data_IF_231170314002
#
_entry.id   IF_231170314002
#
_cell.length_a   1.000
_cell.length_b   1.000
_cell.length_c   1.000
_cell.angle_alpha   90.00
_cell.angle_beta   90.00
_cell.angle_gamma   90.00
#
_symmetry.space_group_name_H-M   'P 1'
#
loop_
_entity.id
_entity.type
_entity.pdbx_description
1 polymer ?
#
# COMPACT_ATOMS: atom_id res chain seq x y z
N UNK A 1 107.68 47.86 56.62
CA UNK A 1 108.18 48.86 55.59
C UNK A 1 107.71 47.98 54.09
N UNK A 2 106.68 48.35 53.66
CA UNK A 2 106.62 49.49 52.63
C UNK A 2 107.15 49.20 51.32
N UNK A 3 106.57 48.84 49.88
CA UNK A 3 105.14 49.05 49.15
C UNK A 3 105.03 48.28 48.89
N UNK A 4 104.72 46.98 48.06
CA UNK A 4 104.03 46.31 47.17
C UNK A 4 102.86 46.93 46.52
N UNK A 5 102.81 48.35 46.44
CA UNK A 5 101.86 48.96 46.05
C UNK A 5 102.05 49.95 44.71
N UNK A 6 102.66 49.37 43.63
CA UNK A 6 102.50 50.12 42.08
C UNK A 6 101.63 48.97 41.22
N UNK A 7 100.66 48.47 41.75
CA UNK A 7 99.57 48.03 41.32
C UNK A 7 98.74 48.86 40.19
N UNK A 8 98.49 48.82 38.81
CA UNK A 8 97.58 49.35 38.47
C UNK A 8 98.02 50.97 37.49
N UNK A 9 98.94 50.47 36.42
CA UNK A 9 98.80 52.27 35.28
C UNK A 9 99.71 51.55 34.13
N UNK A 10 99.77 50.66 33.80
CA UNK A 10 100.10 50.16 32.72
C UNK A 10 98.21 49.76 31.46
N UNK A 11 97.49 50.63 31.30
CA UNK A 11 97.59 51.51 30.14
C UNK A 11 97.58 50.18 29.50
N UNK A 12 96.21 49.22 29.26
CA UNK A 12 95.17 49.80 28.96
C UNK A 12 94.71 51.15 27.88
N UNK A 13 95.29 50.60 26.56
CA UNK A 13 94.51 51.03 25.74
C UNK A 13 95.79 51.27 24.80
N UNK A 14 95.03 50.24 23.74
CA UNK A 14 95.70 50.30 21.86
C UNK A 14 96.29 48.76 22.28
N UNK A 15 95.51 47.69 20.48
CA UNK A 15 94.43 48.29 19.81
C UNK A 15 93.75 47.06 19.80
N UNK A 16 92.02 47.32 19.44
CA UNK A 16 91.27 46.62 19.08
C UNK A 16 91.25 45.96 18.01
N UNK A 17 92.00 44.20 18.14
CA UNK A 17 92.07 43.70 16.92
C UNK A 17 90.83 43.45 16.54
N UNK A 18 90.22 43.66 15.57
CA UNK A 18 89.12 43.67 15.01
C UNK A 18 88.92 42.14 14.49
N UNK A 19 88.41 41.34 15.42
CA UNK A 19 87.28 39.82 15.07
C UNK A 19 86.17 40.37 14.35
N UNK A 20 86.88 40.35 12.69
CA UNK A 20 85.50 40.69 11.34
C UNK A 20 84.76 39.45 12.25
N UNK A 21 83.75 39.35 12.43
CA UNK A 21 82.47 38.62 12.31
C UNK A 21 82.87 38.16 11.16
N UNK A 22 83.06 37.01 10.33
CA UNK A 22 83.01 36.36 8.99
C UNK A 22 81.09 36.26 9.99
N UNK A 23 80.31 37.36 9.73
CA UNK A 23 79.29 36.39 9.50
C UNK A 23 78.56 36.01 8.15
N UNK A 24 78.67 34.46 8.36
CA UNK A 24 78.64 33.41 7.76
C UNK A 24 76.96 34.04 6.81
N UNK A 25 77.31 34.94 5.43
CA UNK A 25 75.92 35.05 5.14
C UNK A 25 75.10 33.78 4.52
N UNK A 26 74.36 33.26 5.49
CA UNK A 26 73.19 32.26 5.13
C UNK A 26 72.89 33.00 3.81
N UNK A 27 72.97 32.71 2.42
CA UNK A 27 72.84 32.87 1.22
C UNK A 27 70.97 32.85 1.60
N UNK A 28 70.12 34.04 1.82
CA UNK A 28 68.74 33.72 1.64
C UNK A 28 68.63 33.38 -0.09
N UNK A 29 68.36 32.06 -0.34
CA UNK A 29 67.89 31.96 -2.02
C UNK A 29 66.77 32.13 -1.81
N UNK A 30 66.36 33.28 -2.39
CA UNK A 30 64.50 33.47 -2.55
C UNK A 30 64.17 32.53 -3.62
N UNK A 31 63.01 32.24 -3.76
CA UNK A 31 61.99 31.00 -4.79
C UNK A 31 62.43 32.05 -6.02
N UNK A 32 62.40 31.61 -7.19
CA UNK A 32 62.84 32.44 -8.78
C UNK A 32 61.52 32.31 -9.03
N UNK A 33 60.87 33.01 -9.72
CA UNK A 33 59.26 33.08 -9.96
C UNK A 33 59.06 31.88 -11.11
N UNK A 34 60.12 31.63 -11.74
CA UNK A 34 60.05 30.34 -12.67
C UNK A 34 59.36 29.32 -11.66
N UNK A 35 60.37 28.87 -10.18
CA UNK A 35 59.95 27.81 -9.37
C UNK A 35 58.68 27.82 -8.38
N UNK A 36 58.36 29.32 -8.65
CA UNK A 36 56.80 29.63 -7.73
C UNK A 36 55.65 29.13 -8.98
N UNK A 37 56.00 29.59 -10.25
CA UNK A 37 54.64 29.26 -11.09
C UNK A 37 55.25 27.81 -11.67
N UNK A 38 56.05 27.08 -12.03
CA UNK A 38 56.07 25.32 -11.69
C UNK A 38 55.21 24.77 -10.36
N UNK A 39 55.68 25.12 -9.09
CA UNK A 39 55.37 24.58 -7.90
C UNK A 39 53.62 25.22 -7.96
N UNK A 40 52.65 25.85 -8.68
CA UNK A 40 51.39 26.39 -8.91
C UNK A 40 51.33 25.66 -9.74
N UNK A 41 51.70 25.43 -10.49
CA UNK A 41 51.23 24.25 -11.45
C UNK A 41 50.95 22.56 -11.18
N UNK A 42 52.35 22.47 -10.57
CA UNK A 42 52.07 21.15 -9.95
C UNK A 42 50.95 20.85 -9.11
N UNK A 43 50.52 21.93 -8.13
CA UNK A 43 49.63 22.04 -7.14
C UNK A 43 48.33 21.98 -7.72
N UNK A 44 48.29 22.54 -9.15
CA UNK A 44 46.88 22.67 -9.50
C UNK A 44 46.48 21.73 -10.57
N UNK A 45 47.45 20.65 -10.93
CA UNK A 45 47.19 19.46 -11.32
C UNK A 45 46.77 18.52 -10.44
N UNK A 46 47.52 18.20 -9.58
CA UNK A 46 47.48 17.43 -8.21
C UNK A 46 45.92 18.17 -7.84
N UNK A 47 45.50 19.10 -7.41
CA UNK A 47 44.49 19.51 -7.13
C UNK A 47 43.45 18.71 -8.52
N UNK A 48 43.33 18.95 -9.23
CA UNK A 48 42.66 18.60 -10.39
C UNK A 48 42.02 17.23 -10.63
N UNK A 49 43.73 16.48 -10.52
CA UNK A 49 43.17 14.83 -10.34
C UNK A 49 42.24 14.30 -8.90
N UNK A 50 42.81 15.36 -7.71
CA UNK A 50 42.54 14.85 -6.48
C UNK A 50 40.68 15.03 -6.69
N UNK A 51 39.82 16.38 -7.62
CA UNK A 51 38.55 16.54 -7.76
C UNK A 51 37.86 15.36 -9.04
N UNK A 52 38.52 15.34 -9.67
CA UNK A 52 38.18 14.13 -10.90
C UNK A 52 37.89 12.94 -10.13
N UNK A 53 38.76 12.60 -9.06
CA UNK A 53 38.49 10.91 -8.42
C UNK A 53 37.57 11.92 -7.26
N UNK A 54 36.85 12.37 -6.95
CA UNK A 54 35.68 13.04 -5.98
C UNK A 54 34.72 12.71 -6.47
N UNK A 55 34.74 13.89 -7.65
CA UNK A 55 33.50 13.47 -9.06
C UNK A 55 33.47 12.05 -9.53
N UNK A 56 34.07 11.14 -10.37
CA UNK A 56 34.03 9.68 -10.44
C UNK A 56 32.96 9.11 -9.38
N UNK A 57 34.25 9.00 -7.69
CA UNK A 57 32.91 8.45 -7.07
C UNK A 57 31.54 9.23 -6.37
N UNK A 58 31.49 9.81 -6.76
CA UNK A 58 29.85 10.75 -6.89
C UNK A 58 28.97 10.15 -7.78
N UNK A 59 30.25 10.42 -9.83
CA UNK A 59 29.33 9.24 -10.17
C UNK A 59 29.01 7.60 -9.97
N UNK A 60 29.76 7.29 -9.50
CA UNK A 60 30.10 6.08 -9.41
C UNK A 60 28.67 5.67 -8.37
N UNK A 61 28.34 6.52 -7.61
CA UNK A 61 27.46 6.31 -6.74
C UNK A 61 26.10 6.60 -6.71
N UNK A 62 26.02 7.69 -7.85
CA UNK A 62 24.45 8.29 -8.56
C UNK A 62 24.29 6.99 -9.56
N UNK A 63 24.89 6.18 -10.06
CA UNK A 63 24.40 5.17 -11.21
C UNK A 63 24.05 3.72 -10.19
N UNK A 64 25.28 3.74 -9.09
CA UNK A 64 24.82 2.68 -8.32
C UNK A 64 23.67 2.45 -7.59
N UNK A 65 23.03 4.45 -6.98
CA UNK A 65 21.75 3.94 -6.52
C UNK A 65 20.61 4.18 -7.25
N UNK A 66 20.69 4.20 -8.79
CA UNK A 66 20.00 4.80 -9.91
C UNK A 66 19.45 2.60 -10.28
N UNK A 67 20.74 1.92 -10.44
CA UNK A 67 19.94 0.70 -10.35
C UNK A 67 19.99 -0.31 -9.07
N UNK A 68 20.67 0.17 -8.31
CA UNK A 68 19.44 -0.01 -7.09
C UNK A 68 18.08 0.34 -7.00
N UNK A 69 17.55 1.41 -7.17
CA UNK A 69 16.16 1.23 -7.51
C UNK A 69 15.65 1.16 -8.11
N UNK A 70 16.20 0.17 -9.54
CA UNK A 70 15.42 -0.29 -10.38
C UNK A 70 15.10 -1.77 -10.05
N UNK A 71 16.34 -2.26 -9.32
CA UNK A 71 15.61 -3.61 -8.58
C UNK A 71 14.90 -3.91 -7.75
N UNK A 72 14.89 -2.93 -6.91
CA UNK A 72 13.95 -2.88 -5.67
C UNK A 72 12.68 -2.29 -6.15
N UNK A 73 12.63 -1.82 -6.86
CA UNK A 73 11.06 -1.73 -7.86
C UNK A 73 10.57 -2.80 -8.33
N UNK A 74 11.31 -3.89 -9.48
CA UNK A 74 11.11 -4.76 -10.05
C UNK A 74 10.53 -5.59 -8.63
N UNK A 75 11.32 -6.18 -7.46
CA UNK A 75 11.65 -6.79 -6.71
C UNK A 75 10.01 -6.34 -5.88
N UNK A 76 9.64 -5.36 -5.53
CA UNK A 76 8.02 -4.85 -4.80
C UNK A 76 7.22 -5.33 -5.76
N UNK A 77 7.57 -4.91 -7.04
CA UNK A 77 5.86 -5.23 -7.93
C UNK A 77 6.00 -6.87 -8.05
N UNK A 78 6.99 -7.83 -8.55
CA UNK A 78 6.79 -9.26 -8.31
C UNK A 78 5.79 -9.46 -7.16
N UNK A 79 6.79 -8.89 -6.06
CA UNK A 79 6.03 -9.17 -4.66
C UNK A 79 5.09 -9.49 -4.06
N UNK A 80 4.78 -7.76 -4.70
CA UNK A 80 3.10 -7.15 -4.71
C UNK A 80 2.47 -8.57 -5.71
N UNK A 81 2.25 -8.37 -6.57
CA UNK A 81 1.49 -9.87 -7.62
C UNK A 81 1.23 -11.17 -6.59
N UNK A 82 2.95 -11.43 -6.31
CA UNK A 82 2.61 -12.36 -4.84
C UNK A 82 2.03 -12.57 -3.93
N UNK A 83 1.73 -11.16 -3.03
CA UNK A 83 1.12 -11.26 -2.20
C UNK A 83 -0.50 -11.49 -2.58
N UNK A 84 -0.35 -11.18 -3.33
CA UNK A 84 -1.99 -10.49 -3.95
C UNK A 84 -2.60 -12.09 -4.48
N UNK A 85 -1.92 -12.64 -5.20
CA UNK A 85 -2.43 -13.93 -5.60
C UNK A 85 -2.15 -15.16 -4.41
N UNK A 86 -1.63 -15.13 -3.36
CA UNK A 86 -1.24 -16.03 -2.28
C UNK A 86 -2.84 -15.96 -1.53
N UNK A 87 -3.41 -15.31 -1.64
CA UNK A 87 -4.54 -14.35 -0.90
C UNK A 87 -5.49 -14.26 -1.78
N UNK A 88 -5.21 -14.89 -2.39
CA UNK A 88 -6.61 -15.39 -3.92
C UNK A 88 -7.57 -16.17 -3.05
N UNK A 89 -9.43 -15.85 -3.18
CA UNK A 89 -10.54 -16.32 -2.27
C UNK A 89 -11.65 -16.38 -3.63
N UNK A 90 -12.08 -17.49 -3.41
CA UNK A 90 -13.27 -17.44 -4.58
C UNK A 90 -14.51 -18.31 -3.56
N UNK A 91 -15.65 -18.26 -3.69
CA UNK A 91 -17.08 -18.22 -3.24
C UNK A 91 -17.76 -18.57 -4.32
N UNK A 92 -18.25 -20.01 -4.12
CA UNK A 92 -19.57 -20.68 -4.90
C UNK A 92 -20.31 -19.92 -5.15
N UNK A 93 -20.91 -19.27 -3.71
CA UNK A 93 -22.27 -18.82 -3.98
C UNK A 93 -22.21 -17.88 -5.23
N UNK A 94 -21.10 -17.05 -5.01
CA UNK A 94 -21.50 -15.99 -5.99
C UNK A 94 -20.24 -15.64 -6.81
N UNK A 95 -20.03 -16.89 -7.61
CA UNK A 95 -19.22 -16.88 -8.41
C UNK A 95 -18.88 -15.40 -9.72
N UNK A 96 -19.69 -14.68 -10.05
CA UNK A 96 -20.07 -13.19 -10.81
C UNK A 96 -19.33 -12.17 -10.19
N UNK A 97 -18.97 -12.44 -8.69
CA UNK A 97 -18.25 -11.56 -8.10
C UNK A 97 -16.82 -11.78 -7.61
N UNK A 98 -16.77 -13.10 -7.89
CA UNK A 98 -15.33 -13.92 -6.92
C UNK A 98 -14.45 -14.79 -8.22
N UNK A 99 -14.72 -14.20 -9.51
CA UNK A 99 -14.18 -15.30 -10.47
C UNK A 99 -13.04 -14.67 -11.20
N UNK A 100 -11.91 -15.43 -11.18
CA UNK A 100 -11.06 -14.98 -11.78
C UNK A 100 -10.97 -14.63 -13.62
N UNK A 101 -10.77 -13.69 -13.50
CA UNK A 101 -10.87 -13.18 -15.26
C UNK A 101 -9.07 -13.06 -15.60
N UNK A 102 -9.26 -13.44 -16.84
CA UNK A 102 -7.95 -13.60 -17.48
C UNK A 102 -8.13 -13.01 -18.79
N UNK A 103 -7.66 -12.13 -19.54
CA UNK A 103 -7.54 -11.69 -20.61
C UNK A 103 -6.42 -11.96 -21.35
N UNK A 104 -6.05 -12.99 -21.97
CA UNK A 104 -4.24 -13.54 -22.47
C UNK A 104 -4.05 -12.68 -23.59
N UNK A 105 -4.61 -10.80 -23.79
CA UNK A 105 -4.26 -10.52 -24.98
C UNK A 105 -2.20 -10.49 -25.17
N UNK A 106 -1.41 -10.30 -26.07
CA UNK A 106 -0.22 -10.45 -26.03
C UNK A 106 0.16 -8.95 -25.81
N UNK A 107 -0.23 -8.04 -26.39
CA UNK A 107 0.05 -6.73 -26.18
C UNK A 107 -0.29 -6.11 -24.54
N UNK A 108 -1.38 -6.67 -24.16
CA UNK A 108 -2.54 -5.94 -23.28
C UNK A 108 -2.49 -6.57 -22.64
N UNK A 109 -1.87 -7.65 -21.80
CA UNK A 109 -2.52 -9.00 -20.73
C UNK A 109 -2.82 -8.18 -19.82
N UNK A 110 -4.50 -9.07 -19.13
CA UNK A 110 -5.26 -8.53 -17.69
C UNK A 110 -5.59 -9.86 -16.90
N UNK A 111 -5.19 -9.59 -15.57
CA UNK A 111 -6.07 -10.45 -14.70
C UNK A 111 -6.62 -9.79 -13.60
N UNK A 112 -7.84 -10.00 -12.89
CA UNK A 112 -8.47 -9.22 -12.12
C UNK A 112 -9.09 -10.73 -11.47
N UNK A 113 -8.90 -10.91 -10.21
CA UNK A 113 -9.26 -11.36 -9.35
C UNK A 113 -9.61 -11.01 -7.86
N UNK A 114 -10.46 -11.61 -6.73
CA UNK A 114 -10.74 -11.19 -5.77
C UNK A 114 -9.71 -11.85 -4.76
N UNK A 115 -8.95 -11.02 -3.77
CA UNK A 115 -7.79 -11.59 -3.00
C UNK A 115 -7.57 -10.74 -1.59
N UNK A 116 -7.44 -11.53 -0.49
CA UNK A 116 -7.12 -10.92 1.26
C UNK A 116 -5.77 -10.90 1.03
N UNK A 117 -5.74 -9.41 0.80
CA UNK A 117 -4.27 -8.53 0.98
C UNK A 117 -3.85 -8.52 2.26
N UNK A 118 -2.45 -8.39 2.57
CA UNK A 118 -2.24 -8.17 3.67
C UNK A 118 -2.51 -6.89 4.18
N UNK A 119 -2.05 -6.68 5.62
CA UNK A 119 -2.32 -5.32 6.16
C UNK A 119 -1.67 -4.51 5.10
N UNK A 120 -0.14 -4.37 4.82
CA UNK A 120 0.82 -3.40 4.78
C UNK A 120 0.76 -3.66 3.19
N UNK A 121 -0.16 -4.09 2.48
CA UNK A 121 -0.30 -4.19 0.86
C UNK A 121 -0.57 -2.95 0.31
N UNK A 122 0.04 -2.25 -0.48
CA UNK A 122 0.17 -1.25 -1.03
C UNK A 122 -1.54 -0.71 -1.57
N UNK A 123 -1.24 0.49 -1.66
CA UNK A 123 -2.78 1.20 -1.18
C UNK A 123 -3.94 1.30 -0.15
N UNK A 124 -3.39 0.39 1.06
CA UNK A 124 -4.27 0.04 2.35
C UNK A 124 -4.77 1.05 3.08
N UNK A 125 -3.95 1.96 2.94
CA UNK A 125 -5.17 3.18 3.92
C UNK A 125 -6.19 3.64 2.93
N UNK A 126 -6.16 4.22 1.47
CA UNK A 126 -7.19 3.95 0.74
C UNK A 126 -8.80 3.28 1.30
N UNK A 127 -8.50 1.81 1.64
CA UNK A 127 -9.18 0.56 1.99
C UNK A 127 -9.65 0.68 3.63
N UNK A 128 -9.31 1.36 4.11
CA UNK A 128 -9.68 2.23 5.58
C UNK A 128 -9.76 0.66 6.43
N UNK A 129 -8.70 -0.42 6.12
CA UNK A 129 -8.03 -1.69 6.80
C UNK A 129 -8.75 -2.44 5.95
N UNK A 130 -9.48 -2.43 4.99
CA UNK A 130 -10.42 -3.76 4.29
C UNK A 130 -9.36 -4.55 3.97
N UNK A 131 -9.28 -5.72 3.93
CA UNK A 131 -8.12 -6.76 3.46
C UNK A 131 -8.58 -7.45 2.16
N UNK A 132 -9.97 -7.51 2.10
CA UNK A 132 -10.63 -8.38 1.20
C UNK A 132 -10.94 -7.14 -0.14
N UNK A 133 -10.24 -7.62 -1.42
CA UNK A 133 -10.20 -6.24 -2.49
C UNK A 133 -10.37 -7.48 -3.86
N UNK A 134 -11.04 -6.83 -4.88
CA UNK A 134 -10.93 -6.98 -5.90
C UNK A 134 -9.78 -6.43 -6.80
N UNK A 135 -8.23 -7.02 -7.35
CA UNK A 135 -6.94 -6.62 -7.47
C UNK A 135 -6.93 -7.03 -9.16
N UNK A 136 -7.04 -6.26 -10.00
CA UNK A 136 -6.56 -5.95 -11.43
C UNK A 136 -5.33 -5.55 -11.36
N UNK A 137 -4.42 -6.74 -12.00
CA UNK A 137 -3.27 -6.37 -13.05
C UNK A 137 -3.05 -6.53 -14.45
N UNK A 138 -3.07 -5.22 -14.86
CA UNK A 138 -3.02 -4.81 -16.60
C UNK A 138 -1.84 -4.24 -17.17
N UNK A 139 -1.31 -4.46 -18.14
CA UNK A 139 -0.41 -4.14 -18.75
C UNK A 139 -0.94 -2.67 -19.60
N UNK A 140 -0.70 -1.69 -19.29
CA UNK A 140 -0.78 -0.44 -20.68
C UNK A 140 0.20 0.18 -21.09
N UNK A 141 0.81 1.03 -21.93
CA UNK A 141 1.12 1.65 -22.22
C UNK A 141 1.13 3.21 -21.71
N UNK A 142 2.07 3.73 -21.23
CA UNK A 142 2.18 4.93 -20.56
C UNK A 142 3.38 5.47 -21.13
N UNK A 143 3.37 6.97 -22.04
CA UNK A 143 4.23 7.50 -22.68
C UNK A 143 4.72 6.88 -24.04
N UNK A 144 3.97 5.67 -24.66
CA UNK A 144 4.64 4.53 -25.71
C UNK A 144 5.40 4.02 -24.80
N UNK A 145 5.45 3.44 -23.36
CA UNK A 145 6.04 2.23 -22.60
C UNK A 145 5.24 1.49 -22.14
N UNK A 146 5.55 0.00 -22.00
CA UNK A 146 4.75 -0.53 -21.25
C UNK A 146 4.42 -0.35 -20.00
N UNK A 147 4.11 -0.70 -19.18
CA UNK A 147 3.90 -0.86 -17.92
C UNK A 147 3.09 -1.74 -16.87
N UNK A 148 2.95 -2.38 -15.99
CA UNK A 148 2.72 -3.06 -14.71
C UNK A 148 1.53 -1.95 -13.91
N UNK A 149 0.60 -1.70 -14.56
CA UNK A 149 -0.82 -1.14 -13.30
C UNK A 149 -1.58 -2.09 -12.39
N UNK A 150 -2.02 -1.94 -11.40
CA UNK A 150 -2.27 -2.20 -10.38
C UNK A 150 -3.91 -1.38 -10.07
N UNK A 151 -4.82 -2.35 -10.43
CA UNK A 151 -6.31 -1.49 -10.06
C UNK A 151 -6.56 -1.89 -8.71
N UNK A 152 -7.34 -1.33 -7.96
CA UNK A 152 -7.57 -2.25 -6.44
C UNK A 152 -8.90 -1.24 -6.56
N UNK A 153 -10.32 -2.58 -6.09
CA UNK A 153 -11.34 -2.10 -5.81
C UNK A 153 -12.48 -2.89 -4.95
N UNK A 154 -13.20 -1.92 -4.09
CA UNK A 154 -13.91 -3.03 -3.25
C UNK A 154 -14.78 -4.08 -4.15
N UNK A 155 -14.73 -5.20 -3.65
CA UNK A 155 -15.23 -6.17 -3.72
C UNK A 155 -17.31 -6.06 -3.57
N UNK A 156 -17.54 -5.44 -2.70
CA UNK A 156 -19.26 -4.55 -2.78
C UNK A 156 -19.14 -3.97 -3.30
N UNK A 157 -20.35 -4.04 -4.69
CA UNK A 157 -21.21 -3.00 -5.37
C UNK A 157 -21.74 -1.91 -4.31
N UNK A 158 -21.61 -0.46 -5.28
CA UNK A 158 -22.31 0.56 -4.20
C UNK A 158 -23.62 -0.05 -4.60
N UNK A 159 -24.47 0.78 -3.32
CA UNK A 159 -26.33 0.39 -3.02
C UNK A 159 -26.62 0.84 -4.97
N UNK A 160 -27.77 0.29 -5.03
CA UNK A 160 -28.13 0.79 -6.44
C UNK A 160 -28.61 2.42 -6.10
N UNK A 161 -28.22 3.21 -6.81
CA UNK A 161 -28.28 4.83 -6.91
C UNK A 161 -27.10 5.65 -5.90
N UNK A 162 -26.17 4.93 -5.87
CA UNK A 162 -24.77 5.14 -4.92
C UNK A 162 -23.84 5.50 -6.02
N UNK A 163 -22.81 6.26 -6.03
CA UNK A 163 -21.87 6.92 -6.41
C UNK A 163 -20.50 5.42 -6.82
N UNK A 164 -20.81 5.17 -7.78
CA UNK A 164 -19.30 4.10 -8.04
C UNK A 164 -18.45 4.57 -7.07
N UNK A 165 -17.76 2.87 -6.05
CA UNK A 165 -16.99 3.54 -5.07
C UNK A 165 -15.58 3.67 -6.08
N UNK A 166 -14.41 4.07 -5.38
CA UNK A 166 -13.46 4.54 -6.25
C UNK A 166 -12.67 3.42 -6.10
N UNK A 167 -11.60 3.64 -7.52
CA UNK A 167 -11.11 2.24 -7.69
C UNK A 167 -9.43 3.09 -7.68
N UNK A 168 -8.69 2.14 -6.91
CA UNK A 168 -6.87 3.00 -6.47
C UNK A 168 -6.37 2.43 -7.60
N UNK A 169 -6.01 3.16 -8.69
CA UNK A 169 -4.55 2.84 -9.69
C UNK A 169 -3.62 2.99 -9.21
N UNK A 170 -2.39 2.48 -9.01
CA UNK A 170 -1.05 2.38 -8.86
C UNK A 170 -0.06 1.51 -10.09
N UNK A 171 1.13 2.65 -10.28
CA UNK A 171 1.81 1.91 -11.11
C UNK A 171 2.79 1.13 -10.46
N UNK A 172 2.74 -0.22 -10.38
CA UNK A 172 3.82 -1.10 -10.18
C UNK A 172 5.12 -0.88 -10.84
N UNK A 173 5.26 -1.16 -11.78
CA UNK A 173 6.28 -1.53 -12.45
C UNK A 173 6.73 -0.65 -14.18
N UNK A 174 6.88 0.68 -14.09
CA UNK A 174 7.30 1.52 -15.12
C UNK A 174 8.06 0.37 -16.04
N UNK A 175 8.16 0.79 -17.36
CA UNK A 175 9.28 0.44 -18.52
C UNK A 175 9.39 -1.25 -18.35
N UNK A 176 8.33 -1.92 -18.23
CA UNK A 176 7.88 -3.07 -18.52
C UNK A 176 8.03 -4.02 -19.62
N UNK A 177 9.24 -5.45 -19.16
CA UNK A 177 9.11 -5.46 -20.86
C UNK A 177 8.70 -6.85 -20.91
N UNK A 178 8.60 -7.70 -20.43
CA UNK A 178 7.84 -8.83 -20.28
C UNK A 178 6.82 -9.03 -18.65
N UNK A 179 6.01 -9.49 -18.60
CA UNK A 179 4.83 -9.93 -17.88
C UNK A 179 3.80 -10.97 -18.27
N UNK A 180 4.12 -11.83 -17.85
CA UNK A 180 3.32 -13.45 -17.78
C UNK A 180 3.00 -14.49 -16.53
N UNK A 181 1.81 -14.91 -16.75
CA UNK A 181 0.91 -15.62 -15.67
C UNK A 181 0.91 -17.04 -16.26
N UNK A 182 1.09 -17.90 -15.86
CA UNK A 182 0.85 -19.49 -16.26
C UNK A 182 0.34 -19.82 -14.81
N UNK A 183 -0.72 -20.57 -15.45
CA UNK A 183 -1.41 -21.12 -14.36
C UNK A 183 -1.41 -23.11 -14.33
N UNK A 184 -0.98 -23.57 -13.39
CA UNK A 184 -1.23 -24.70 -13.44
C UNK A 184 -2.28 -25.47 -13.55
N UNK A 185 -2.70 -26.41 -14.41
CA UNK A 185 -3.78 -27.09 -14.82
C UNK A 185 -3.44 -28.48 -13.90
N UNK A 186 -4.15 -29.01 -13.02
CA UNK A 186 -4.64 -30.55 -12.73
C UNK A 186 -4.92 -31.34 -13.92
N UNK A 187 -5.37 -30.84 -14.88
CA UNK A 187 -6.51 -31.71 -15.89
C UNK A 187 -5.33 -31.73 -17.34
N UNK A 188 -4.40 -31.23 -16.92
CA UNK A 188 -3.81 -31.46 -18.43
C UNK A 188 -2.28 -32.13 -17.63
N UNK A 189 -2.12 -31.80 -16.65
CA UNK A 189 -0.96 -31.53 -15.73
C UNK A 189 0.79 -31.06 -16.34
N UNK A 190 0.10 -30.02 -16.46
CA UNK A 190 1.09 -29.04 -17.37
C UNK A 190 0.70 -27.37 -17.21
N UNK A 191 1.82 -26.40 -17.16
CA UNK A 191 1.68 -25.59 -17.56
C UNK A 191 0.94 -24.47 -18.59
N UNK A 192 -0.53 -23.85 -18.16
CA UNK A 192 -0.93 -23.08 -19.43
C UNK A 192 -1.19 -21.60 -19.33
N UNK A 193 -1.42 -21.34 -20.59
CA UNK A 193 -1.33 -19.38 -20.42
C UNK A 193 -2.92 -18.88 -20.19
N UNK A 194 -3.50 -19.45 -20.79
CA UNK A 194 -5.20 -19.42 -20.34
C UNK A 194 -5.80 -20.02 -19.58
N UNK A 195 -6.62 -19.56 -18.84
CA UNK A 195 -7.76 -20.19 -17.50
C UNK A 195 -9.08 -19.81 -18.03
N UNK A 196 -9.13 -21.15 -18.76
CA UNK A 196 -10.91 -21.65 -19.07
C UNK A 196 -11.73 -22.24 -18.17
N UNK A 197 -11.22 -22.50 -16.79
CA UNK A 197 -11.77 -22.94 -16.11
C UNK A 197 -12.34 -21.83 -14.67
N UNK A 198 -13.41 -21.24 -14.98
CA UNK A 198 -14.29 -20.34 -14.80
C UNK A 198 -14.57 -20.34 -12.99
N UNK A 199 -14.93 -22.06 -12.36
CA UNK A 199 -15.72 -22.48 -11.80
C UNK A 199 -14.35 -22.94 -10.95
N UNK A 200 -13.07 -22.75 -10.79
CA UNK A 200 -11.89 -23.51 -10.04
C UNK A 200 -11.14 -22.15 -10.13
N UNK A 201 -10.15 -22.59 -8.54
CA UNK A 201 -9.07 -21.59 -8.92
C UNK A 201 -7.84 -22.71 -9.46
N UNK A 202 -6.45 -21.82 -10.08
CA UNK A 202 -5.29 -22.93 -10.33
C UNK A 202 -5.05 -23.49 -8.93
N UNK A 203 -4.71 -24.20 -8.75
CA UNK A 203 -3.51 -24.71 -7.47
C UNK A 203 -1.80 -23.85 -7.38
N UNK A 204 -1.91 -23.72 -8.59
CA UNK A 204 -0.40 -23.13 -8.67
C UNK A 204 -0.65 -21.91 -9.69
N UNK A 205 0.89 -20.91 -9.45
CA UNK A 205 0.47 -20.12 -10.75
C UNK A 205 1.97 -19.56 -10.35
N UNK A 206 2.64 -19.49 -11.57
CA UNK A 206 4.23 -18.90 -12.16
C UNK A 206 3.94 -17.67 -12.58
N UNK A 207 4.27 -16.93 -12.03
CA UNK A 207 4.51 -15.51 -12.57
C UNK A 207 5.78 -15.16 -12.93
N UNK A 208 5.96 -14.53 -14.39
CA UNK A 208 7.34 -14.11 -15.02
C UNK A 208 7.22 -12.57 -14.98
N UNK A 209 8.15 -11.89 -14.30
CA UNK A 209 8.38 -10.50 -15.01
C UNK A 209 9.69 -9.74 -15.60
N UNK A 210 9.56 -8.81 -16.41
CA UNK A 210 11.35 -8.15 -16.75
C UNK A 210 11.05 -7.07 -16.84
N UNK A 211 11.88 -6.10 -16.20
CA UNK A 211 11.70 -4.58 -16.72
C UNK A 211 13.08 -4.68 -17.63
N UNK A 212 12.45 -3.68 -18.45
CA UNK A 212 13.64 -2.84 -19.31
C UNK A 212 14.80 -2.63 -18.71
N UNK A 213 16.01 -3.17 -19.23
CA UNK A 213 17.35 -2.64 -18.57
C UNK A 213 17.58 -0.84 -19.18
N UNK A 214 18.54 -0.23 -18.37
CA UNK A 214 18.81 1.03 -18.23
C UNK A 214 19.61 1.53 -19.36
N UNK A 215 20.38 0.04 -20.06
CA UNK A 215 20.97 0.47 -21.21
C UNK A 215 20.16 0.28 -22.60
N UNK A 216 18.39 -0.44 -22.40
CA UNK A 216 17.81 -0.07 -23.84
C UNK A 216 18.20 -1.52 -24.74
N UNK A 217 19.12 -2.60 -24.01
CA UNK A 217 19.35 -3.63 -24.79
C UNK A 217 18.20 -5.08 -24.43
N UNK A 218 18.15 -5.64 -25.16
CA UNK A 218 17.19 -6.55 -24.95
C UNK A 218 17.50 -7.87 -23.77
N UNK A 219 16.22 -7.90 -23.43
CA UNK A 219 16.33 -8.57 -21.96
C UNK A 219 17.13 -10.17 -21.94
N UNK A 220 18.16 -9.88 -21.27
CA UNK A 220 18.81 -11.92 -20.89
C UNK A 220 18.10 -12.49 -19.87
N UNK A 221 17.71 -13.45 -20.25
CA UNK A 221 16.52 -15.13 -19.42
C UNK A 221 17.43 -14.87 -18.23
N UNK A 222 18.37 -14.78 -17.48
CA UNK A 222 18.61 -13.86 -16.14
C UNK A 222 18.50 -13.51 -15.70
N UNK A 223 17.52 -12.24 -16.45
CA UNK A 223 17.37 -11.12 -15.75
C UNK A 223 15.60 -11.24 -15.40
N UNK A 224 14.94 -12.40 -15.96
CA UNK A 224 13.53 -12.65 -15.84
C UNK A 224 13.45 -13.06 -14.50
N UNK A 225 12.63 -12.49 -13.52
CA UNK A 225 12.03 -12.79 -12.00
C UNK A 225 11.10 -13.69 -12.56
N UNK A 226 11.20 -15.29 -12.53
CA UNK A 226 10.06 -16.32 -11.91
C UNK A 226 10.20 -16.81 -10.44
N UNK A 227 8.62 -16.74 -10.64
CA UNK A 227 8.27 -16.67 -9.19
C UNK A 227 7.34 -17.59 -9.15
N UNK A 228 7.22 -19.11 -8.95
CA UNK A 228 6.36 -20.24 -8.10
C UNK A 228 5.22 -19.39 -6.78
N UNK A 229 4.01 -19.56 -7.24
CA UNK A 229 3.22 -19.39 -6.16
C UNK A 229 2.06 -20.07 -5.95
N UNK A 230 2.54 -21.07 -4.44
CA UNK A 230 0.96 -22.08 -4.50
C UNK A 230 -0.47 -21.04 -3.44
N UNK A 231 -1.38 -21.67 -4.11
CA UNK A 231 -3.08 -20.86 -3.75
C UNK A 231 -3.37 -22.05 -2.79
N UNK A 232 -3.37 -21.11 -1.74
CA UNK A 232 -4.02 -22.13 -0.71
C UNK A 232 -5.93 -21.52 -0.55
N UNK A 233 -6.15 -21.50 -1.81
CA UNK A 233 -7.63 -20.87 -1.31
C UNK A 233 -8.38 -22.59 -1.14
N UNK A 234 -9.31 -22.52 -0.12
CA UNK A 234 -10.02 -23.90 -0.05
C UNK A 234 -11.47 -22.96 -0.81
N UNK A 235 -12.03 -23.52 -1.92
CA UNK A 235 -13.51 -23.05 -2.31
C UNK A 235 -13.81 -23.04 -1.30
N UNK A 236 -14.79 -21.60 -0.92
CA UNK A 236 -15.74 -22.05 0.40
C UNK A 236 -17.11 -22.45 -0.16
N UNK A 237 -17.46 -23.74 -0.14
CA UNK A 237 -18.30 -24.19 -0.54
C UNK A 237 -19.61 -23.52 0.43
N UNK A 238 -21.15 -23.88 -0.03
CA UNK A 238 -22.44 -23.37 0.53
C UNK A 238 -22.05 -23.38 1.88
N UNK A 239 -21.73 -25.06 2.30
CA UNK A 239 -21.97 -25.40 3.55
C UNK A 239 -20.95 -24.65 4.55
N UNK A 240 -19.52 -23.99 4.09
CA UNK A 240 -18.97 -23.57 5.08
C UNK A 240 -19.27 -22.01 5.88
N UNK A 241 -20.16 -21.24 4.23
CA UNK A 241 -20.54 -19.84 4.36
C UNK A 241 -22.08 -20.07 5.37
N UNK A 242 -22.92 -20.96 5.42
CA UNK A 242 -24.16 -20.96 5.96
C UNK A 242 -23.83 -22.35 6.62
N UNK A 243 -22.87 -22.65 8.18
CA UNK A 243 -23.28 -24.07 8.80
C UNK A 243 -24.47 -24.43 9.22
N UNK A 244 -25.03 -25.12 8.83
CA UNK A 244 -26.19 -26.11 9.78
C UNK A 244 -26.04 -26.12 10.67
N UNK A 245 -27.28 -24.81 11.49
CA UNK A 245 -27.59 -24.80 12.58
C UNK A 245 -27.56 -26.03 13.74
N UNK A 246 -27.00 -26.49 14.59
CA UNK A 246 -27.61 -27.81 14.75
C UNK A 246 -28.92 -27.63 15.46
N UNK A 247 -29.70 -28.49 15.30
CA UNK A 247 -31.13 -28.24 15.56
C UNK A 247 -31.28 -28.28 16.87
N UNK A 248 -31.57 -27.55 17.84
CA UNK A 248 -31.67 -27.02 19.05
C UNK A 248 -32.30 -28.20 19.37
N UNK A 249 -31.07 -28.90 20.07
CA UNK A 249 -32.15 -30.16 21.06
C UNK A 249 -32.22 -30.20 22.27
N UNK A 250 -33.90 -29.89 21.53
CA UNK A 250 -35.00 -30.05 22.56
C UNK A 250 -35.19 -31.28 23.86
N UNK A 251 -34.05 -30.80 24.59
CA UNK A 251 -33.87 -31.85 25.95
C UNK A 251 -35.54 -32.68 25.89
N UNK A 252 -35.42 -33.76 25.44
CA UNK A 252 -36.69 -34.70 25.67
C UNK A 252 -36.18 -35.40 26.94
N UNK A 253 -36.65 -35.11 28.36
CA UNK A 253 -37.24 -35.87 29.24
C UNK A 253 -37.10 -37.12 28.93
N UNK A 254 -36.79 -37.87 29.91
CA UNK A 254 -36.95 -39.29 30.20
C UNK A 254 -38.47 -39.71 30.38
N UNK A 255 -38.79 -40.39 29.33
CA UNK A 255 -39.94 -40.94 29.11
C UNK A 255 -40.40 -42.27 28.64
N UNK A 256 -39.62 -43.10 29.13
CA UNK A 256 -40.22 -44.90 29.18
C UNK A 256 -41.27 -45.18 28.42
N UNK A 257 -41.63 -45.74 26.65
CA UNK A 257 -42.67 -46.14 26.60
C UNK A 257 -42.34 -46.94 25.07
N UNK A 258 -43.10 -48.42 25.50
CA UNK A 258 -42.86 -49.24 24.40
C UNK A 258 -44.06 -48.62 23.47
N UNK A 259 -43.41 -48.95 22.06
CA UNK A 259 -44.10 -49.58 20.64
C UNK A 259 -45.10 -48.74 19.67
N UNK A 260 -45.05 -49.24 18.50
CA UNK A 260 -45.86 -49.05 17.44
C UNK A 260 -45.49 -47.63 16.42
N UNK A 261 -45.39 -48.33 15.19
CA UNK A 261 -45.64 -48.00 13.93
C UNK A 261 -46.11 -47.49 13.60
N UNK A 262 -46.53 -46.30 12.73
CA UNK A 262 -47.68 -45.58 11.53
C UNK A 262 -47.86 -44.45 12.76
N UNK A 263 -47.56 -43.24 12.04
CA UNK A 263 -48.13 -41.99 12.24
C UNK A 263 -48.95 -41.81 11.06
N UNK A 264 -50.22 -41.64 11.45
CA UNK A 264 -51.62 -41.40 10.79
C UNK A 264 -51.39 -40.46 9.70
N UNK A 265 -51.36 -40.80 8.56
CA UNK A 265 -51.67 -39.31 7.35
C UNK A 265 -53.11 -38.64 8.05
N UNK A 266 -53.06 -37.48 8.07
CA UNK A 266 -54.07 -36.58 8.24
C UNK A 266 -55.30 -36.80 7.15
N UNK A 267 -56.39 -37.26 7.56
CA UNK A 267 -57.55 -37.35 5.89
C UNK A 267 -57.71 -36.02 5.81
N UNK A 268 -58.03 -35.57 4.48
CA UNK A 268 -57.92 -34.60 3.76
C UNK A 268 -59.05 -33.61 4.39
N UNK A 269 -59.95 -34.39 5.01
CA UNK A 269 -61.34 -33.60 5.78
C UNK A 269 -60.43 -32.85 7.06
N UNK A 270 -59.75 -33.76 7.85
CA UNK A 270 -58.65 -32.75 9.17
C UNK A 270 -57.95 -31.36 8.43
N UNK A 271 -57.80 -31.54 7.45
CA UNK A 271 -56.99 -30.39 6.71
C UNK A 271 -58.13 -29.19 6.34
N UNK A 272 -58.58 -29.54 6.15
CA UNK A 272 -59.84 -28.66 5.72
C UNK A 272 -60.48 -27.80 6.82
N UNK A 273 -60.35 -28.82 7.85
CA UNK A 273 -61.39 -28.04 9.23
C UNK A 273 -60.14 -27.06 9.81
N UNK A 274 -58.32 -27.44 9.55
CA UNK A 274 -57.67 -26.69 10.58
C UNK A 274 -57.44 -25.47 9.89
N UNK A 275 -57.30 -25.27 8.13
CA UNK A 275 -57.16 -24.43 7.35
C UNK A 275 -58.70 -23.77 7.65
N UNK A 276 -59.81 -23.89 8.15
CA UNK A 276 -60.97 -22.77 8.47
C UNK A 276 -60.84 -22.64 9.38
N UNK A 277 -60.38 -22.95 10.70
CA UNK A 277 -59.85 -22.49 12.20
C UNK A 277 -58.76 -21.56 11.75
N UNK A 278 -57.75 -22.01 11.26
CA UNK A 278 -56.60 -20.74 10.64
C UNK A 278 -57.50 -19.45 10.17
N UNK A 279 -58.40 -19.39 9.16
CA UNK A 279 -59.01 -18.53 8.47
C UNK A 279 -59.83 -17.51 9.93
N UNK A 280 -60.56 -18.34 10.46
CA UNK A 280 -61.71 -17.50 11.40
C UNK A 280 -60.54 -17.31 12.36
N UNK A 281 -59.56 -17.10 12.71
CA UNK A 281 -58.24 -16.50 13.75
C UNK A 281 -57.73 -15.19 12.57
N UNK A 282 -57.90 -15.48 11.79
CA UNK A 282 -57.35 -14.27 10.90
C UNK A 282 -58.39 -13.02 10.73
N UNK A 283 -59.65 -13.44 10.26
CA UNK A 283 -60.70 -12.70 11.08
C UNK A 283 -60.95 -11.78 11.90
N UNK A 284 -60.86 -12.67 13.40
CA UNK A 284 -61.05 -12.32 14.54
C UNK A 284 -59.98 -11.12 14.74
N UNK A 285 -58.85 -11.04 13.67
CA UNK A 285 -57.67 -9.84 14.03
C UNK A 285 -58.31 -8.43 13.09
N UNK A 286 -58.56 -8.45 12.20
CA UNK A 286 -59.15 -7.66 11.31
C UNK A 286 -60.43 -6.62 11.97
N UNK A 287 -60.70 -6.73 12.69
CA UNK A 287 -62.24 -6.09 13.51
C UNK A 287 -62.20 -5.49 14.59
N UNK A 288 -60.80 -5.35 14.74
CA UNK A 288 -60.56 -4.44 15.67
C UNK A 288 -59.52 -3.23 15.31
N UNK A 289 -59.48 -2.78 14.39
CA UNK A 289 -58.88 -1.59 14.10
C UNK A 289 -59.93 -1.01 13.39
N UNK A 290 -61.37 -0.50 13.42
CA UNK A 290 -61.85 -0.07 12.71
C UNK A 290 -63.16 1.05 13.56
N UNK A 291 -62.94 1.92 14.63
CA UNK A 291 -63.76 2.79 15.06
C UNK A 291 -62.70 3.71 15.94
N UNK A 292 -61.94 4.70 16.16
CA UNK A 292 -62.16 6.15 17.06
C UNK A 292 -61.96 7.06 16.22
N UNK A 293 -63.18 7.67 16.32
CA UNK A 293 -63.62 9.12 15.83
C UNK A 293 -63.17 10.09 16.68
N UNK A 294 -61.97 10.64 16.74
CA UNK A 294 -61.84 11.98 17.25
C UNK A 294 -61.80 13.03 16.59
N UNK A 295 -62.52 14.22 16.54
CA UNK A 295 -62.65 15.33 16.16
C UNK A 295 -61.73 16.29 16.90
N UNK A 296 -60.72 16.33 15.23
CA UNK A 296 -60.03 17.87 16.04
C UNK A 296 -60.74 19.07 16.12
N UNK A 297 -60.12 20.20 17.45
CA UNK A 297 -60.09 21.36 17.65
C UNK A 297 -59.02 21.88 17.39
N UNK A 298 -59.00 23.06 16.53
CA UNK A 298 -58.23 24.31 16.12
C UNK A 298 -57.27 24.75 17.60
N UNK A 299 -55.71 24.41 17.08
CA UNK A 299 -54.96 24.86 17.57
C UNK A 299 -53.87 26.40 17.24
N UNK A 300 -54.24 27.39 17.07
CA UNK A 300 -52.95 28.44 16.90
C UNK A 300 -52.47 28.58 18.35
N UNK A 301 -51.62 29.17 17.67
CA UNK A 301 -50.66 30.38 18.62
C UNK A 301 -50.09 29.83 20.65
N UNK A 302 -49.06 29.95 20.06
CA UNK A 302 -48.00 30.61 21.35
C UNK A 302 -47.66 29.66 22.34
N UNK A 303 -46.30 29.55 22.25
CA UNK A 303 -45.26 29.84 24.09
C UNK A 303 -46.06 29.47 25.25
N UNK A 304 -45.30 28.60 25.95
CA UNK A 304 -44.39 28.72 27.26
C UNK A 304 -43.78 28.01 27.70
N UNK A 305 -42.31 28.01 28.36
CA UNK A 305 -41.21 27.46 28.95
C UNK A 305 -41.84 28.03 29.88
N UNK A 306 -41.63 26.74 30.84
CA UNK A 306 -41.93 26.40 32.40
C UNK A 306 -41.54 25.17 32.95
N UNK A 307 -40.67 25.56 34.22
CA UNK A 307 -39.95 24.21 34.70
C UNK A 307 -40.47 23.03 35.78
N UNK A 308 -39.45 22.38 36.00
CA UNK A 308 -39.79 21.66 37.35
C UNK A 308 -39.86 19.77 37.13
N UNK A 309 -39.39 18.60 37.80
CA UNK A 309 -38.25 18.48 38.34
C UNK A 309 -38.26 17.12 38.37
N UNK A 310 -36.94 16.75 38.77
CA UNK A 310 -36.06 15.17 38.58
C UNK A 310 -36.44 14.39 39.70
N UNK A 311 -36.27 13.38 39.63
CA UNK A 311 -35.02 12.32 39.87
C UNK A 311 -34.65 11.10 39.47
N UNK A 312 -33.67 10.62 39.06
CA UNK A 312 -32.98 9.66 38.89
C UNK A 312 -33.29 8.50 39.57
N UNK A 313 -32.90 6.97 39.28
CA UNK A 313 -31.55 6.80 38.98
C UNK A 313 -30.91 5.54 37.83
N UNK A 314 -29.92 6.31 37.46
CA UNK A 314 -28.76 5.38 37.82
C UNK A 314 -28.19 4.04 37.63
N UNK A 315 -27.50 3.41 36.86
CA UNK A 315 -26.83 2.33 36.88
C UNK A 315 -25.51 2.61 36.21
N UNK A 316 -24.37 2.33 36.28
CA UNK A 316 -22.68 2.79 35.62
C UNK A 316 -22.13 1.20 35.17
N UNK A 317 -21.46 1.84 34.00
CA UNK A 317 -20.08 0.79 33.76
C UNK A 317 -18.82 0.92 34.82
N UNK A 318 -17.82 -0.05 34.73
CA UNK A 318 -16.56 -0.09 35.07
C UNK A 318 -15.73 0.61 34.27
N UNK A 319 -14.58 1.26 34.83
CA UNK A 319 -13.61 2.08 34.15
C UNK A 319 -12.50 1.84 34.08
N UNK A 320 -11.22 2.10 33.45
CA UNK A 320 -10.03 2.01 33.78
C UNK A 320 -8.48 1.17 32.80
N UNK A 321 -7.62 1.88 32.31
CA UNK A 321 -6.82 3.34 32.44
C UNK A 321 -6.01 3.69 31.10
N UNK A 322 -5.99 4.43 31.07
CA UNK A 322 -4.54 5.94 31.22
C UNK A 322 -3.77 5.47 29.31
N UNK A 323 -2.92 6.42 29.50
CA UNK A 323 -2.38 7.99 29.81
C UNK A 323 -2.10 8.98 28.18
N UNK A 324 -2.76 9.91 27.86
CA UNK A 324 -1.79 10.28 26.81
C UNK A 324 -0.76 11.50 27.69
N UNK A 325 0.69 11.40 26.93
CA UNK A 325 1.27 12.89 26.87
C UNK A 325 1.40 13.68 25.70
N UNK A 326 1.63 14.92 25.81
CA UNK A 326 1.21 16.22 24.44
C UNK A 326 2.81 16.62 24.45
N UNK A 327 2.84 17.28 22.95
CA UNK A 327 3.67 18.08 22.13
C UNK A 327 3.11 18.14 21.20
N UNK A 328 2.41 19.69 20.64
CA UNK A 328 3.56 20.98 20.21
C UNK A 328 4.10 20.87 19.05
N UNK A 329 3.42 21.31 17.47
CA UNK A 329 4.68 22.38 17.22
C UNK A 329 3.84 22.82 15.50
N UNK A 330 3.41 23.95 15.22
CA UNK A 330 3.87 24.73 14.22
C UNK A 330 3.29 25.09 13.15
N UNK A 331 2.34 25.46 13.06
CA UNK A 331 1.34 26.13 11.89
C UNK A 331 2.43 27.26 11.39
N UNK A 332 2.64 26.84 10.09
CA UNK A 332 3.40 27.84 9.51
C UNK A 332 2.84 27.51 8.03
N UNK A 333 1.83 28.41 7.23
CA UNK A 333 1.38 28.64 6.39
C UNK A 333 2.11 29.20 4.53
N UNK A 334 2.27 28.41 4.20
CA UNK A 334 2.26 28.99 2.74
C UNK A 334 1.85 28.38 1.63
N UNK A 335 1.36 29.07 0.26
CA UNK A 335 0.66 29.00 -0.83
C UNK A 335 1.23 28.25 -1.77
N UNK A 336 0.48 27.11 -2.69
CA UNK A 336 0.70 27.08 -3.92
C UNK A 336 0.25 27.99 -4.95
N UNK A 337 0.57 28.30 -6.08
CA UNK A 337 -0.31 29.13 -6.90
C UNK A 337 -1.21 28.36 -8.10
N UNK A 338 -2.21 29.22 -8.37
CA UNK A 338 -3.12 29.15 -9.31
C UNK A 338 -2.36 29.16 -10.89
N UNK A 339 -1.86 28.07 -11.32
CA UNK A 339 -1.59 28.56 -13.00
C UNK A 339 -2.76 28.14 -13.86
N UNK A 340 -3.56 29.18 -14.54
CA UNK A 340 -4.07 28.91 -15.34
C UNK A 340 -4.16 28.45 -16.85
N UNK A 341 -5.09 27.16 -17.56
CA UNK A 341 -4.94 27.65 -18.75
C UNK A 341 -6.40 27.42 -19.36
N UNK A 342 -6.16 28.16 -20.36
CA UNK A 342 -7.43 28.49 -21.05
C UNK A 342 -7.28 26.71 -22.03
N UNK A 343 -8.22 26.72 -22.44
CA UNK A 343 -8.78 25.93 -23.61
C UNK A 343 -8.98 26.17 -24.99
N UNK A 344 -8.05 25.73 -25.93
CA UNK A 344 -7.79 26.14 -27.51
C UNK A 344 -9.26 26.41 -28.15
N UNK A 345 -9.93 26.81 -29.12
CA UNK A 345 -10.94 26.95 -29.98
C UNK A 345 -10.99 26.18 -30.97
N UNK A 346 -11.61 25.92 -30.84
CA UNK A 346 -12.09 24.41 -32.39
C UNK A 346 -12.40 25.32 -33.85
N UNK A 347 -11.90 25.61 -34.88
CA UNK A 347 -12.28 26.29 -35.79
C UNK A 347 -13.00 24.93 -36.97
N UNK A 348 -14.05 25.34 -37.48
CA UNK A 348 -14.62 24.53 -38.46
C UNK A 348 -15.15 25.15 -39.36
N UNK A 349 -14.38 24.48 -40.33
CA UNK A 349 -14.31 24.91 -41.56
C UNK A 349 -14.67 23.08 -42.40
N UNK A 350 -15.38 22.71 -42.98
CA UNK A 350 -16.45 23.47 -43.73
C UNK A 350 -15.77 23.16 -45.25
N UNK A 351 -15.96 22.49 -46.14
CA UNK A 351 -15.79 22.08 -47.40
C UNK A 351 -16.30 20.66 -47.36
#
# INVERSE_FOLDING_TARGET
MQAAHKLNKAKTMKTMKTIRHQTRQMRRNGFTLVEAIVAVAILGMVAFMMFRSLLSVLDATKIGAEAADHVQRERVAIKTVEDGLRGMVYYEQNQGMYALTVNPDPDAPSYSFVSRVPPNYIGSRDFKGQTLRRLQFSVEYINDKRALILEQSHVMRAPDGEEAMPVVRSVLAPDLAEFIIHFWSTSAEDWIDEWTETNSLPSRVKVEMALTRMDGENIQLSNVLKREVVIHSVSITKNNQNPDLPAAQSSKGSGKGKGANGRPKYTPEQIAAWRKKQAERSSNYRGTQGRNNYQRPNSSASSRFGQSGTPRPNYGLPPGFGVNPPLNSGQSGGAIPRGGFSPPKVDNNGS
#
